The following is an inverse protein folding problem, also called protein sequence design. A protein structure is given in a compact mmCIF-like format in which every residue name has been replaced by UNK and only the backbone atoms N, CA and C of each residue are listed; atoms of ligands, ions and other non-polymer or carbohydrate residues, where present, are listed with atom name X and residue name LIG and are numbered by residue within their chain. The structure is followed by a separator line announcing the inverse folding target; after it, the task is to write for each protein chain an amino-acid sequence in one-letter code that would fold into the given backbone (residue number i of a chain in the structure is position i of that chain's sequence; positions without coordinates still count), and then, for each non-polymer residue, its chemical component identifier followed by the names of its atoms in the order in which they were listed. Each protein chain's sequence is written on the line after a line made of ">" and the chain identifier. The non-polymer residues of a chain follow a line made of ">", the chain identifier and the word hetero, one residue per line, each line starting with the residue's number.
data_IF_087529493447
#
_entry.id   IF_087529493447
#
_cell.length_a   1.000
_cell.length_b   1.000
_cell.length_c   1.000
_cell.angle_alpha   90.00
_cell.angle_beta   90.00
_cell.angle_gamma   90.00
#
_symmetry.space_group_name_H-M   'P 1'
#
loop_
_entity.id
_entity.type
_entity.pdbx_description
1 polymer ?
#
# COMPACT_ATOMS: atom_id res chain seq x y z
N UNK A 1 32.82 69.55 -15.62
CA UNK A 1 32.23 68.31 -16.37
C UNK A 1 32.32 66.78 -16.34
N UNK A 2 31.98 65.94 -15.15
CA UNK A 2 31.94 64.61 -15.46
C UNK A 2 31.79 64.05 -13.80
N UNK A 3 30.57 64.68 -13.50
CA UNK A 3 30.04 63.74 -11.62
C UNK A 3 28.82 62.97 -12.07
N UNK A 4 28.40 63.48 -12.90
CA UNK A 4 27.09 63.04 -13.02
C UNK A 4 26.50 61.76 -13.59
N UNK A 5 27.43 60.26 -14.01
CA UNK A 5 27.47 59.04 -14.66
C UNK A 5 27.33 58.15 -13.61
N UNK A 6 27.71 58.30 -12.53
CA UNK A 6 28.28 57.06 -11.41
C UNK A 6 26.67 57.31 -10.25
N UNK A 7 26.07 58.09 -10.22
CA UNK A 7 24.99 58.03 -9.01
C UNK A 7 24.30 57.32 -10.72
N UNK A 8 23.89 57.01 -11.60
CA UNK A 8 22.93 56.50 -12.81
C UNK A 8 23.16 54.95 -12.80
N UNK A 9 24.27 54.60 -12.55
CA UNK A 9 24.87 53.42 -11.67
C UNK A 9 24.38 52.59 -11.34
N UNK A 10 24.43 53.12 -10.03
CA UNK A 10 23.81 52.69 -8.56
C UNK A 10 22.39 52.17 -8.14
N UNK A 11 21.95 53.49 -8.87
CA UNK A 11 20.22 53.47 -9.04
C UNK A 11 19.73 52.09 -9.86
N UNK A 12 20.15 51.75 -11.14
CA UNK A 12 19.93 50.55 -11.91
C UNK A 12 20.29 48.89 -11.04
N UNK A 13 21.37 48.83 -10.00
CA UNK A 13 21.65 47.50 -9.31
C UNK A 13 20.72 47.32 -8.00
N UNK A 14 20.65 48.14 -7.57
CA UNK A 14 19.52 48.49 -6.40
C UNK A 14 17.68 48.22 -6.78
N UNK A 15 17.72 48.36 -7.71
CA UNK A 15 16.07 47.62 -8.69
C UNK A 15 16.13 46.00 -8.84
N UNK A 16 17.38 45.51 -8.87
CA UNK A 16 17.81 44.22 -9.68
C UNK A 16 17.76 43.21 -7.92
N UNK A 17 18.12 43.54 -7.06
CA UNK A 17 17.97 43.32 -5.42
C UNK A 17 16.16 42.92 -5.14
N UNK A 18 15.70 43.57 -5.51
CA UNK A 18 14.56 42.86 -4.94
C UNK A 18 13.01 42.12 -6.16
N UNK A 19 13.95 41.32 -6.93
CA UNK A 19 13.53 39.97 -7.64
C UNK A 19 12.93 39.45 -6.37
N UNK A 20 11.84 39.78 -5.39
CA UNK A 20 11.46 38.56 -4.94
C UNK A 20 11.66 37.39 -5.38
N UNK A 21 12.51 36.40 -4.42
CA UNK A 21 12.83 34.91 -4.72
C UNK A 21 10.81 34.46 -4.40
N UNK A 22 10.18 34.26 -5.34
CA UNK A 22 8.90 33.81 -5.30
C UNK A 22 9.45 32.47 -4.84
N UNK A 23 9.42 32.09 -3.30
CA UNK A 23 9.30 30.49 -2.96
C UNK A 23 8.23 30.05 -3.91
N UNK A 24 9.00 28.65 -4.69
CA UNK A 24 8.35 27.94 -5.18
C UNK A 24 8.06 27.21 -3.96
N UNK A 25 6.29 27.06 -4.22
CA UNK A 25 5.88 25.44 -2.94
C UNK A 25 7.16 24.43 -2.87
N UNK A 26 7.43 23.87 -1.64
CA UNK A 26 8.65 22.70 -1.97
C UNK A 26 7.55 21.79 -1.92
N UNK A 27 8.42 21.05 -2.83
CA UNK A 27 7.85 19.41 -3.05
C UNK A 27 8.38 18.72 -2.38
N UNK A 28 6.68 17.61 -1.97
CA UNK A 28 7.12 16.44 -1.18
C UNK A 28 6.60 15.09 -2.30
N UNK A 29 7.73 14.35 -2.13
CA UNK A 29 7.01 12.95 -3.07
C UNK A 29 6.98 11.76 -1.92
N UNK A 30 5.52 11.20 -2.29
CA UNK A 30 5.00 10.39 -1.14
C UNK A 30 4.44 9.14 -1.81
N UNK A 31 5.12 8.30 -2.11
CA UNK A 31 5.21 6.74 -1.93
C UNK A 31 3.92 5.84 -1.25
N UNK A 32 2.71 5.61 -1.83
CA UNK A 32 1.73 5.07 -1.30
C UNK A 32 1.32 3.75 -1.77
N UNK A 33 0.63 2.81 -1.31
CA UNK A 33 0.16 1.73 -1.54
C UNK A 33 -1.32 1.54 -1.18
N UNK A 34 -1.80 2.48 -0.54
CA UNK A 34 -3.63 3.47 -0.32
C UNK A 34 -4.07 2.67 -2.14
N UNK A 35 -5.62 2.56 -1.94
CA UNK A 35 -6.17 2.95 -2.71
C UNK A 35 -6.75 4.29 -3.42
N UNK A 36 -6.64 4.44 -4.45
CA UNK A 36 -6.86 5.67 -5.66
C UNK A 36 -7.62 7.08 -5.25
N UNK A 37 -8.83 6.42 -4.34
CA UNK A 37 -9.74 6.93 -3.81
C UNK A 37 -9.48 7.53 -2.71
N UNK A 38 -8.66 6.62 -2.01
CA UNK A 38 -8.27 7.04 -0.56
C UNK A 38 -7.18 8.25 -0.70
N UNK A 39 -6.10 8.05 -1.30
CA UNK A 39 -5.26 9.43 -1.71
C UNK A 39 -6.18 10.27 -1.90
N UNK A 40 -6.97 10.35 -2.93
CA UNK A 40 -7.69 12.03 -3.43
C UNK A 40 -7.96 12.12 -2.14
N UNK A 41 -8.82 11.57 -1.32
CA UNK A 41 -9.51 12.69 0.05
C UNK A 41 -8.28 12.92 0.61
N UNK A 42 -7.56 12.06 1.15
CA UNK A 42 -6.19 12.68 2.20
C UNK A 42 -5.47 13.68 1.79
N UNK A 43 -4.90 13.86 0.21
CA UNK A 43 -4.33 14.62 -0.07
C UNK A 43 -5.48 15.87 -0.30
N UNK A 44 -6.37 16.34 -0.56
CA UNK A 44 -7.41 16.85 -0.62
C UNK A 44 -7.33 17.66 0.94
N UNK A 45 -7.53 16.81 1.68
CA UNK A 45 -7.57 17.63 3.25
C UNK A 45 -5.83 17.92 3.29
N UNK A 46 -4.85 17.33 3.20
CA UNK A 46 -3.70 18.03 3.55
C UNK A 46 -3.06 19.28 2.85
N UNK A 47 -3.70 19.19 1.32
CA UNK A 47 -3.76 20.57 1.09
C UNK A 47 -4.26 22.02 1.46
N UNK A 48 -5.09 21.66 2.32
CA UNK A 48 -6.05 22.55 3.16
C UNK A 48 -4.97 22.71 4.04
N UNK A 49 -4.68 21.90 4.86
CA UNK A 49 -3.69 22.21 6.14
C UNK A 49 -2.31 22.45 6.05
N UNK A 50 -1.74 22.26 5.02
CA UNK A 50 -0.87 22.39 4.24
C UNK A 50 -0.51 22.87 3.11
N UNK A 51 -0.81 24.15 2.85
CA UNK A 51 -1.30 24.76 1.47
C UNK A 51 0.41 25.73 0.60
N UNK A 52 1.36 25.40 1.12
CA UNK A 52 2.59 26.11 1.16
C UNK A 52 3.31 24.73 0.47
N UNK A 53 3.25 23.35 1.06
CA UNK A 53 3.61 22.10 0.40
C UNK A 53 2.66 21.50 -1.47
N UNK A 54 3.68 21.41 -2.08
CA UNK A 54 3.11 20.53 -3.49
C UNK A 54 3.63 19.09 -3.06
N UNK A 55 2.44 18.02 -2.64
CA UNK A 55 2.55 17.15 -2.19
C UNK A 55 2.23 16.22 -3.57
N UNK A 56 3.21 15.65 -4.20
CA UNK A 56 2.86 14.62 -5.24
C UNK A 56 3.45 13.35 -4.88
N UNK A 57 2.41 12.05 -5.24
CA UNK A 57 1.81 11.41 -4.64
C UNK A 57 2.29 10.48 -5.78
N UNK A 58 2.74 9.09 -5.13
CA UNK A 58 2.79 7.39 -6.79
C UNK A 58 2.62 6.67 -5.89
N UNK A 59 1.24 6.21 -6.58
CA UNK A 59 0.75 5.37 -5.88
C UNK A 59 1.46 3.73 -6.66
N UNK A 60 1.72 2.77 -6.00
CA UNK A 60 2.23 1.64 -6.39
C UNK A 60 1.80 0.23 -5.74
N UNK A 61 1.42 -0.94 -6.40
CA UNK A 61 1.04 -1.83 -5.42
C UNK A 61 1.95 -2.16 -4.30
N UNK A 62 1.92 -2.87 -2.84
CA UNK A 62 2.80 -3.24 -1.90
C UNK A 62 4.06 -4.23 -2.24
N UNK A 63 4.12 -4.80 -3.31
CA UNK A 63 5.52 -5.49 -3.54
C UNK A 63 6.04 -4.50 -4.50
N UNK A 64 5.24 -3.81 -5.68
CA UNK A 64 6.22 -3.22 -6.63
C UNK A 64 6.74 -1.93 -5.96
N UNK A 65 6.19 -1.45 -4.68
CA UNK A 65 6.81 -0.35 -4.23
C UNK A 65 8.05 -0.68 -3.30
N UNK A 66 7.98 -1.85 -3.04
CA UNK A 66 9.03 -2.75 -2.29
C UNK A 66 10.42 -2.46 -2.81
N UNK A 67 10.07 -3.08 -4.22
CA UNK A 67 10.83 -3.91 -5.09
C UNK A 67 11.35 -1.96 -5.93
N UNK A 68 11.11 -0.88 -6.28
CA UNK A 68 11.27 0.48 -6.64
C UNK A 68 12.10 0.76 -5.46
N UNK A 69 11.61 0.99 -4.24
CA UNK A 69 12.44 1.79 -3.13
C UNK A 69 13.96 0.80 -2.92
N UNK A 70 13.86 -0.57 -3.24
CA UNK A 70 14.81 -1.35 -3.37
C UNK A 70 15.97 -0.73 -4.58
N UNK A 71 15.21 -0.48 -5.61
CA UNK A 71 15.87 -0.31 -6.94
C UNK A 71 16.80 1.27 -7.26
N UNK A 72 15.41 2.45 -6.20
CA UNK A 72 16.74 3.33 -5.77
C UNK A 72 16.97 3.60 -4.32
N UNK A 73 17.23 2.71 -3.65
CA UNK A 73 17.90 2.39 -2.15
C UNK A 73 19.51 3.08 -2.26
N UNK A 74 20.22 3.39 -3.33
CA UNK A 74 21.22 4.15 -3.24
C UNK A 74 21.22 5.60 -3.56
N UNK A 75 19.76 6.38 -3.87
CA UNK A 75 19.29 7.54 -4.56
C UNK A 75 17.86 7.68 -4.43
N UNK A 76 17.79 7.24 -2.93
CA UNK A 76 16.06 7.59 -2.82
C UNK A 76 14.72 8.51 -3.19
N UNK A 77 13.91 8.69 -4.11
CA UNK A 77 13.40 9.41 -4.96
C UNK A 77 11.96 9.74 -3.89
N UNK A 78 11.80 9.34 -3.04
CA UNK A 78 10.54 9.66 -1.93
C UNK A 78 11.30 9.96 -1.08
N UNK A 79 10.64 11.25 -0.14
CA UNK A 79 10.48 12.19 1.46
C UNK A 79 9.56 11.01 2.08
N UNK A 80 8.77 10.43 1.82
CA UNK A 80 7.70 10.01 2.83
C UNK A 80 7.10 8.32 1.95
N UNK A 81 6.76 8.17 2.97
CA UNK A 81 6.34 6.18 3.00
C UNK A 81 5.01 6.29 3.41
N UNK A 82 3.80 6.73 2.73
CA UNK A 82 2.32 6.65 3.11
C UNK A 82 1.25 5.49 2.92
N UNK A 83 0.86 4.96 4.11
CA UNK A 83 0.05 3.42 3.58
C UNK A 83 0.70 2.16 3.04
N UNK A 84 1.77 2.29 3.21
CA UNK A 84 2.68 0.79 3.13
C UNK A 84 2.28 -0.28 3.98
N UNK A 85 2.15 -1.91 3.84
CA UNK A 85 2.12 -2.59 4.68
C UNK A 85 3.44 -2.60 5.66
N UNK A 86 2.79 -3.10 6.94
CA UNK A 86 3.93 -3.22 7.95
C UNK A 86 5.00 -4.25 7.60
N UNK A 87 4.37 -5.75 7.10
CA UNK A 87 5.12 -6.50 6.75
C UNK A 87 6.25 -6.16 5.63
N UNK A 88 6.11 -5.35 4.80
CA UNK A 88 7.44 -4.54 4.16
C UNK A 88 8.24 -4.01 4.88
N UNK A 89 7.64 -2.88 5.87
CA UNK A 89 8.37 -1.79 6.70
C UNK A 89 9.10 -2.37 7.60
N UNK A 90 8.59 -3.89 7.92
CA UNK A 90 9.53 -4.76 9.11
C UNK A 90 11.14 -5.46 8.48
N UNK A 91 10.41 -5.83 7.09
CA UNK A 91 11.98 -5.74 5.99
C UNK A 91 12.93 -4.75 5.70
N UNK A 92 12.30 -3.84 5.31
CA UNK A 92 13.23 -2.28 4.98
C UNK A 92 13.59 -1.72 6.45
N UNK A 93 13.52 -1.76 7.68
CA UNK A 93 14.75 -1.73 8.63
C UNK A 93 15.41 -1.81 9.18
N UNK A 94 15.91 -3.25 9.05
CA UNK A 94 17.29 -3.95 9.45
C UNK A 94 17.71 -3.34 8.38
N UNK A 95 17.58 -2.97 6.88
CA UNK A 95 18.03 -2.75 5.89
C UNK A 95 18.71 -0.71 6.02
N UNK A 96 17.79 -0.13 7.07
CA UNK A 96 18.71 1.12 7.28
C UNK A 96 17.75 1.83 6.36
N UNK A 97 16.79 1.48 5.45
CA UNK A 97 15.96 2.34 4.40
C UNK A 97 14.99 3.17 4.76
N UNK A 98 14.86 3.07 6.26
CA UNK A 98 13.76 3.85 7.35
C UNK A 98 14.17 4.54 8.22
N UNK A 99 14.16 6.04 8.18
CA UNK A 99 14.53 7.20 8.68
C UNK A 99 13.18 7.15 10.39
N UNK A 100 13.37 6.56 11.28
CA UNK A 100 12.69 7.08 12.26
C UNK A 100 12.36 8.04 12.81
N UNK A 101 11.00 8.15 12.99
CA UNK A 101 10.50 9.51 13.05
C UNK A 101 8.83 9.37 14.01
N UNK A 102 9.13 10.01 15.16
CA UNK A 102 7.87 9.42 16.39
C UNK A 102 6.57 10.86 16.04
N UNK A 103 4.96 11.64 14.89
CA UNK A 103 4.67 12.35 15.06
C UNK A 103 3.69 12.15 16.43
N UNK A 104 3.58 13.61 16.08
CA UNK A 104 2.45 14.24 17.49
C UNK A 104 1.46 13.21 17.56
N UNK A 105 1.44 12.69 18.85
CA UNK A 105 0.34 12.16 19.13
C UNK A 105 0.56 10.52 19.36
N UNK A 106 2.20 10.10 19.11
CA UNK A 106 2.57 8.61 18.77
C UNK A 106 2.67 7.86 19.63
N UNK A 107 2.51 8.49 21.07
CA UNK A 107 2.32 7.64 22.36
C UNK A 107 1.12 7.76 22.93
N UNK A 108 0.07 7.99 22.14
CA UNK A 108 -1.50 7.18 22.08
C UNK A 108 -2.05 5.92 21.04
N UNK A 109 -0.82 5.69 20.34
CA UNK A 109 -0.91 4.70 19.41
C UNK A 109 -0.76 3.43 20.41
N UNK A 110 -1.09 2.46 20.12
CA UNK A 110 -1.02 1.18 20.95
C UNK A 110 0.16 0.57 20.34
N UNK A 111 1.36 -0.46 21.41
CA UNK A 111 2.57 -0.53 21.00
C UNK A 111 2.58 -1.79 20.06
N UNK A 112 1.35 -2.60 19.57
CA UNK A 112 1.52 -3.37 18.74
C UNK A 112 1.06 -2.69 16.93
N UNK A 113 0.92 -1.26 17.36
CA UNK A 113 0.50 -0.59 15.94
C UNK A 113 1.58 0.49 15.44
N UNK A 114 3.04 0.33 15.89
CA UNK A 114 4.04 1.12 16.07
C UNK A 114 5.07 0.60 16.33
N UNK A 115 6.60 0.96 15.85
CA UNK A 115 7.58 1.00 16.60
C UNK A 115 8.30 1.21 17.24
N UNK A 116 8.73 0.38 18.29
CA UNK A 116 9.26 1.49 19.42
C UNK A 116 10.22 2.16 19.26
N UNK A 117 11.11 2.24 17.98
CA UNK A 117 12.38 3.05 17.56
C UNK A 117 11.42 4.09 17.04
N UNK A 118 10.63 4.10 16.61
CA UNK A 118 9.66 4.91 15.43
C UNK A 118 9.63 4.77 13.92
N UNK A 119 10.54 3.56 13.49
CA UNK A 119 10.78 3.67 11.64
C UNK A 119 9.54 3.46 10.72
N UNK A 120 8.09 2.88 12.10
CA UNK A 120 6.63 3.19 10.93
C UNK A 120 5.97 3.32 12.44
N UNK A 121 4.62 3.62 11.75
CA UNK A 121 3.65 3.74 12.46
C UNK A 121 2.40 3.67 12.18
N UNK A 122 1.33 2.52 12.49
CA UNK A 122 0.15 2.76 11.57
C UNK A 122 -0.74 3.49 11.52
N UNK A 123 -1.58 3.67 10.76
CA UNK A 123 -2.62 4.57 9.83
C UNK A 123 -4.17 4.41 10.22
N UNK A 124 -3.88 2.81 10.06
CA UNK A 124 -5.15 2.01 9.39
C UNK A 124 -4.81 1.07 10.11
N UNK A 125 -5.95 -0.21 10.04
CA UNK A 125 -6.01 -1.42 10.40
C UNK A 125 -6.78 -2.40 9.23
N UNK A 126 -6.27 -3.22 8.15
CA UNK A 126 -7.51 -3.95 7.53
C UNK A 126 -6.89 -5.42 7.75
N UNK A 127 -8.34 -6.02 7.00
CA UNK A 127 -8.40 -7.55 7.14
C UNK A 127 -8.90 -8.36 5.71
N UNK A 128 -7.77 -9.06 5.84
CA UNK A 128 -8.13 -9.72 4.21
C UNK A 128 -9.44 -10.71 4.73
N UNK A 129 -9.96 -10.73 3.17
CA UNK A 129 -11.38 -11.35 3.58
C UNK A 129 -11.52 -12.14 1.83
N UNK A 130 -12.67 -13.38 2.02
CA UNK A 130 -13.43 -13.69 1.00
C UNK A 130 -14.86 -13.00 0.88
N UNK A 131 -15.00 -12.31 -0.30
CA UNK A 131 -15.97 -11.48 -1.15
C UNK A 131 -16.61 -12.37 -2.22
N UNK A 132 -17.49 -13.25 -1.34
CA UNK A 132 -18.96 -13.56 -2.11
C UNK A 132 -19.96 -13.07 -3.27
N UNK A 133 -20.24 -12.93 -4.78
CA UNK A 133 -21.10 -12.27 -4.88
C UNK A 133 -22.46 -13.31 -5.01
N UNK A 134 -23.57 -12.73 -4.20
CA UNK A 134 -25.01 -13.82 -3.93
C UNK A 134 -25.65 -14.04 -4.87
N UNK A 135 -25.44 -13.00 -5.69
CA UNK A 135 -26.54 -13.09 -7.31
C UNK A 135 -25.82 -13.89 -8.31
N UNK A 136 -24.23 -13.93 -8.29
CA UNK A 136 -23.48 -15.27 -9.09
C UNK A 136 -23.83 -16.44 -8.51
N UNK A 137 -23.55 -16.25 -7.44
CA UNK A 137 -23.79 -17.90 -6.58
C UNK A 137 -25.33 -18.49 -6.92
N UNK A 138 -26.16 -17.88 -6.60
CA UNK A 138 -27.70 -17.91 -7.10
C UNK A 138 -28.01 -18.49 -8.37
N UNK A 139 -27.30 -17.90 -9.74
CA UNK A 139 -27.64 -17.65 -10.67
C UNK A 139 -27.27 -19.08 -11.51
N UNK A 140 -25.52 -19.23 -10.37
CA UNK A 140 -25.27 -20.30 -11.05
C UNK A 140 -25.47 -21.86 -10.54
N UNK A 141 -26.39 -21.86 -9.50
CA UNK A 141 -26.54 -22.57 -8.10
C UNK A 141 -25.28 -23.23 -7.76
N UNK A 142 -24.35 -22.31 -7.40
CA UNK A 142 -23.42 -22.79 -6.13
C UNK A 142 -23.85 -22.40 -5.00
N UNK A 143 -22.85 -23.26 -4.02
CA UNK A 143 -23.18 -23.11 -2.88
C UNK A 143 -22.36 -21.95 -1.98
N UNK A 144 -23.03 -21.14 -0.88
CA UNK A 144 -22.50 -20.02 -0.51
C UNK A 144 -21.16 -20.10 0.66
N UNK A 145 -20.18 -20.27 0.24
CA UNK A 145 -18.85 -20.72 0.48
C UNK A 145 -19.12 -20.16 2.57
N UNK A 146 -18.62 -20.68 3.38
CA UNK A 146 -18.36 -20.12 5.00
C UNK A 146 -17.17 -20.13 5.46
N UNK A 147 -16.10 -20.70 4.88
CA UNK A 147 -15.04 -20.33 4.75
C UNK A 147 -13.94 -20.67 3.61
N UNK A 148 -12.41 -20.77 4.09
CA UNK A 148 -11.36 -21.42 3.40
C UNK A 148 -11.61 -22.59 2.71
N UNK A 149 -11.98 -23.72 3.68
CA UNK A 149 -12.41 -25.09 3.24
C UNK A 149 -12.96 -25.18 1.98
N UNK A 150 -13.98 -24.52 2.10
CA UNK A 150 -14.97 -25.04 1.01
C UNK A 150 -14.62 -24.45 -0.27
N UNK A 151 -13.31 -23.46 -0.49
CA UNK A 151 -12.86 -23.21 -1.68
C UNK A 151 -12.57 -24.31 -2.66
N UNK A 152 -12.40 -25.33 -1.87
CA UNK A 152 -11.68 -26.66 -2.30
C UNK A 152 -12.58 -27.20 -3.22
N UNK A 153 -13.68 -27.10 -3.03
CA UNK A 153 -14.76 -27.83 -3.91
C UNK A 153 -14.55 -27.44 -5.47
N UNK A 154 -14.49 -28.75 -6.45
CA UNK A 154 -14.11 -28.37 -7.67
C UNK A 154 -15.44 -27.52 -8.43
N UNK A 155 -16.65 -27.20 -7.70
CA UNK A 155 -17.64 -26.37 -8.61
C UNK A 155 -17.26 -25.02 -8.49
N UNK A 156 -16.25 -24.35 -7.61
CA UNK A 156 -15.73 -22.95 -7.78
C UNK A 156 -14.93 -22.76 -8.82
N UNK A 157 -14.38 -24.03 -8.97
CA UNK A 157 -13.55 -24.23 -10.42
C UNK A 157 -13.26 -22.87 -11.75
N UNK A 158 -12.33 -22.12 -12.15
CA UNK A 158 -12.14 -20.90 -12.96
C UNK A 158 -13.27 -19.28 -12.43
N UNK A 159 -13.72 -20.06 -10.97
CA UNK A 159 -14.78 -19.12 -10.13
C UNK A 159 -14.31 -17.98 -9.36
N UNK A 160 -12.70 -18.29 -9.19
CA UNK A 160 -12.52 -17.58 -7.82
C UNK A 160 -11.46 -16.70 -8.61
N UNK A 161 -11.12 -15.52 -7.89
CA UNK A 161 -9.99 -14.49 -8.55
C UNK A 161 -9.40 -13.87 -7.19
N UNK A 162 -7.93 -13.63 -6.97
CA UNK A 162 -7.30 -12.98 -5.92
C UNK A 162 -5.93 -12.54 -6.37
N UNK A 163 -5.52 -11.24 -5.20
CA UNK A 163 -4.08 -10.74 -5.75
C UNK A 163 -3.54 -11.70 -5.79
N UNK A 164 -2.41 -11.32 -6.37
CA UNK A 164 -0.86 -12.16 -6.25
C UNK A 164 -0.46 -11.77 -5.35
N UNK A 165 0.25 -12.87 -4.35
CA UNK A 165 0.61 -12.87 -3.13
C UNK A 165 2.40 -12.13 -3.74
N UNK A 166 2.58 -11.91 -4.73
CA UNK A 166 4.09 -11.31 -4.85
C UNK A 166 4.06 -9.65 -5.36
N UNK A 167 3.04 -9.30 -5.66
CA UNK A 167 2.59 -8.33 -6.15
C UNK A 167 1.75 -6.80 -5.06
N UNK A 168 1.44 -7.78 -4.33
CA UNK A 168 0.00 -7.14 -3.41
C UNK A 168 0.17 -7.76 -1.75
N UNK A 169 -0.18 -6.79 -0.91
CA UNK A 169 -0.08 -6.91 -0.16
C UNK A 169 -1.10 -7.98 1.02
N UNK A 170 -2.14 -7.54 0.16
CA UNK A 170 -3.26 -8.39 0.69
C UNK A 170 -3.32 -9.79 -0.12
N UNK A 171 -2.62 -10.04 -1.44
CA UNK A 171 -2.21 -11.69 -1.53
C UNK A 171 -1.75 -11.99 -0.71
N UNK A 172 -0.37 -11.38 -0.38
CA UNK A 172 0.47 -11.57 0.64
C UNK A 172 -0.06 -12.20 1.72
N UNK A 173 -0.94 -11.49 2.69
CA UNK A 173 -1.66 -11.36 3.91
C UNK A 173 -2.55 -12.38 3.35
N UNK A 174 -3.40 -13.12 2.77
CA UNK A 174 -3.96 -14.14 2.43
C UNK A 174 -3.20 -15.14 2.94
N UNK A 175 -2.12 -15.37 2.06
CA UNK A 175 -1.35 -16.21 2.12
C UNK A 175 -0.86 -16.76 3.52
N UNK A 176 0.16 -15.92 4.06
CA UNK A 176 0.06 -15.68 5.26
C UNK A 176 -0.76 -16.16 6.49
N UNK A 177 -1.72 -15.40 5.88
CA UNK A 177 -2.92 -16.16 7.29
C UNK A 177 -3.27 -17.53 7.34
N UNK A 178 -3.27 -18.28 6.12
CA UNK A 178 -3.15 -19.71 5.79
C UNK A 178 -2.37 -20.66 6.24
N UNK A 179 -1.31 -19.69 6.50
CA UNK A 179 0.22 -20.33 6.75
C UNK A 179 0.44 -20.75 8.35
N UNK A 180 -0.21 -19.68 9.06
CA UNK A 180 -0.86 -19.05 9.92
C UNK A 180 -1.84 -20.26 10.96
N UNK A 181 -2.83 -20.46 10.28
CA UNK A 181 -3.78 -20.79 10.78
C UNK A 181 -4.08 -22.45 10.59
N UNK A 182 -3.27 -22.84 9.64
CA UNK A 182 -3.22 -24.33 9.09
C UNK A 182 -2.20 -25.26 9.69
N UNK A 183 -1.10 -24.43 10.22
CA UNK A 183 -0.37 -24.83 10.66
C UNK A 183 0.28 -24.40 12.03
N UNK A 184 -0.47 -25.17 13.47
CA UNK A 184 0.15 -24.34 15.05
C UNK A 184 1.46 -23.97 15.04
N UNK A 185 2.76 -25.01 14.64
CA UNK A 185 3.69 -25.28 14.38
C UNK A 185 4.72 -24.28 13.63
N UNK A 186 4.22 -23.12 12.42
CA UNK A 186 4.41 -22.11 11.71
C UNK A 186 5.72 -21.52 12.02
N UNK A 187 6.15 -21.55 13.21
CA UNK A 187 7.09 -20.89 14.19
C UNK A 187 8.10 -21.84 14.30
N UNK A 188 8.22 -22.56 14.42
CA UNK A 188 8.90 -23.65 14.71
C UNK A 188 10.24 -24.58 13.66
N UNK A 189 9.57 -24.47 12.35
CA UNK A 189 10.18 -25.29 11.40
C UNK A 189 9.61 -24.24 10.20
N UNK A 190 10.63 -24.97 9.14
CA UNK A 190 11.01 -23.42 8.12
C UNK A 190 9.29 -23.84 7.29
N UNK A 191 9.35 -23.00 6.40
CA UNK A 191 8.03 -22.27 6.03
C UNK A 191 7.89 -23.57 4.92
N UNK A 192 8.64 -23.58 4.51
CA UNK A 192 8.90 -24.72 2.84
C UNK A 192 8.39 -26.12 3.52
N UNK A 193 7.78 -26.31 4.88
CA UNK A 193 7.35 -28.02 5.36
C UNK A 193 5.85 -27.10 6.00
N UNK A 194 5.06 -25.94 5.43
CA UNK A 194 4.28 -25.70 6.35
C UNK A 194 3.25 -26.38 5.16
N UNK A 195 1.93 -26.67 6.41
CA UNK A 195 1.32 -28.13 5.84
C UNK A 195 -0.01 -26.97 5.33
N UNK A 196 0.13 -25.57 4.89
CA UNK A 196 -0.80 -25.10 4.33
C UNK A 196 -0.48 -25.08 2.75
N UNK A 197 0.54 -25.55 2.68
CA UNK A 197 1.04 -25.39 1.31
C UNK A 197 0.49 -26.61 -0.03
N UNK A 198 -0.06 -27.50 0.64
CA UNK A 198 -0.85 -28.61 0.24
C UNK A 198 -2.06 -28.11 0.38
N UNK A 199 -2.91 -27.38 1.03
CA UNK A 199 -3.62 -26.57 0.92
C UNK A 199 -3.71 -25.26 -0.20
N UNK A 200 -2.91 -24.38 -0.47
CA UNK A 200 -2.83 -23.64 -1.07
C UNK A 200 -2.58 -24.07 -2.62
N UNK A 201 -1.86 -25.30 -3.14
CA UNK A 201 -1.69 -26.39 -4.47
C UNK A 201 -2.90 -27.00 -4.83
N UNK A 202 -4.23 -26.96 -3.71
CA UNK A 202 -5.48 -27.35 -3.93
C UNK A 202 -6.43 -25.86 -4.56
N UNK A 203 -6.54 -25.25 -3.68
CA UNK A 203 -7.57 -24.11 -4.19
C UNK A 203 -6.69 -23.21 -5.02
N UNK A 204 -5.53 -23.66 -5.65
CA UNK A 204 -4.94 -23.05 -7.03
C UNK A 204 -5.36 -23.46 -8.24
N UNK A 205 -5.75 -24.91 -7.74
CA UNK A 205 -6.82 -25.41 -9.15
C UNK A 205 -8.43 -25.18 -9.36
N UNK A 206 -8.62 -24.05 -8.66
CA UNK A 206 -10.03 -23.56 -8.60
C UNK A 206 -9.79 -21.91 -8.80
N UNK A 207 -8.94 -21.10 -8.64
CA UNK A 207 -8.51 -20.08 -9.13
C UNK A 207 -8.67 -19.85 -10.89
N UNK A 208 -9.61 -18.88 -11.09
CA UNK A 208 -9.75 -18.32 -12.61
C UNK A 208 -8.22 -17.47 -12.70
N UNK A 209 -8.08 -16.45 -12.14
CA UNK A 209 -7.06 -15.74 -12.07
C UNK A 209 -6.41 -15.13 -10.84
N UNK A 210 -5.04 -14.69 -10.66
CA UNK A 210 -4.24 -13.50 -9.90
C UNK A 210 -4.37 -12.37 -10.18
N UNK A 211 -4.22 -11.10 -9.67
CA UNK A 211 -4.29 -10.12 -10.61
C UNK A 211 -3.18 -9.02 -9.51
N UNK A 212 -3.01 -7.96 -10.01
CA UNK A 212 -1.91 -7.43 -9.05
C UNK A 212 -2.09 -6.41 -7.89
N UNK A 213 -3.16 -5.87 -7.78
CA UNK A 213 -4.54 -5.23 -7.27
C UNK A 213 -5.18 -5.78 -6.37
N UNK A 214 -4.78 -5.65 -4.94
CA UNK A 214 -5.48 -5.74 -3.76
C UNK A 214 -6.64 -5.60 -3.27
N UNK A 215 -7.37 -4.78 -4.32
CA UNK A 215 -8.94 -4.56 -4.12
C UNK A 215 -9.59 -4.97 -5.46
N UNK A 216 -8.75 -4.65 -6.45
CA UNK A 216 -9.85 -5.14 -7.92
C UNK A 216 -9.94 -6.44 -7.78
N UNK A 217 -9.96 -7.91 -7.14
CA UNK A 217 -10.68 -8.88 -6.76
C UNK A 217 -12.19 -8.30 -6.43
N UNK A 218 -12.33 -7.88 -5.45
CA UNK A 218 -13.56 -7.73 -5.08
C UNK A 218 -14.17 -6.68 -6.58
N UNK A 219 -13.86 -5.64 -7.14
CA UNK A 219 -14.71 -4.75 -7.72
C UNK A 219 -15.11 -5.98 -8.60
N UNK A 220 -14.24 -6.86 -9.29
CA UNK A 220 -14.45 -7.71 -10.63
C UNK A 220 -15.73 -8.99 -9.97
N UNK A 221 -15.28 -9.30 -8.61
CA UNK A 221 -16.68 -9.81 -8.22
C UNK A 221 -18.19 -8.94 -7.96
N UNK A 222 -18.01 -7.99 -7.49
CA UNK A 222 -19.34 -7.17 -7.64
C UNK A 222 -19.83 -6.83 -9.00
N UNK A 223 -18.91 -7.04 -9.90
CA UNK A 223 -19.26 -6.93 -11.38
C UNK A 223 -19.96 -8.06 -11.75
N UNK A 224 -19.85 -9.38 -11.49
CA UNK A 224 -20.41 -10.57 -11.52
C UNK A 224 -19.03 -11.19 -12.45
N UNK A 225 -17.86 -10.86 -12.84
CA UNK A 225 -17.27 -11.44 -13.69
C UNK A 225 -16.69 -13.07 -12.72
N UNK A 226 -16.75 -12.77 -11.90
CA UNK A 226 -16.22 -14.09 -10.82
C UNK A 226 -17.19 -14.04 -9.26
N UNK A 227 -17.59 -14.99 -9.11
CA UNK A 227 -17.99 -16.03 -8.24
C UNK A 227 -17.50 -15.63 -6.89
N UNK A 228 -16.38 -15.43 -6.56
CA UNK A 228 -15.71 -15.03 -5.03
C UNK A 228 -14.50 -14.49 -5.43
N UNK A 229 -14.46 -13.36 -4.74
CA UNK A 229 -13.18 -12.92 -4.72
C UNK A 229 -12.33 -13.02 -3.35
N UNK A 230 -10.72 -12.99 -3.10
CA UNK A 230 -10.05 -12.53 -2.20
C UNK A 230 -9.83 -10.67 -2.39
N UNK A 231 -10.23 -9.84 -1.33
CA UNK A 231 -10.12 -8.67 -1.07
C UNK A 231 -9.64 -8.58 0.02
N UNK A 232 -9.83 -6.94 0.12
CA UNK A 232 -9.80 -6.19 1.82
C UNK A 232 -11.15 -6.45 2.42
N UNK A 233 -11.46 -5.97 3.80
CA UNK A 233 -13.06 -6.34 4.54
C UNK A 233 -13.81 -5.13 4.05
N UNK A 234 -13.16 -4.12 3.57
CA UNK A 234 -13.98 -2.26 3.62
C UNK A 234 -13.80 -2.36 2.10
N UNK A 235 -13.66 -2.94 1.14
CA UNK A 235 -13.34 -2.42 -0.44
C UNK A 235 -15.34 -2.86 -1.04
#
# INVERSE_FOLDING_TARGET
>A
MKKSGLFLMCSIIAVFLLAGIAAGKETVVVYTSLETEEVVEYLKAAKKDLPDLDIQSIRLSTGELGARMLAERDNPQADCIWGWAVTNMSEFVPKGMLVPYKPKGWEKIPANFKDPEGHWTAIDLYAAALVPNTKVLEEKNLPMPKGWNDLLNPVYKGMLIMPNPASSGTGFLQVASLLVMMDPDYKTKPVEQNKAWDFLKKLDQNMGQYIKSGSKPAKLTAAGEYAIGCSFAFV
#
